data_IF_645512527881
#
_entry.id   IF_645512527881
#
_cell.length_a   1.000
_cell.length_b   1.000
_cell.length_c   1.000
_cell.angle_alpha   90.00
_cell.angle_beta   90.00
_cell.angle_gamma   90.00
#
_symmetry.space_group_name_H-M   'P 1'
#
loop_
_entity.id
_entity.type
_entity.pdbx_description
1 polymer ?
#
# COMPACT_ATOMS: atom_id res chain seq x y z
N UNK A 1 2.68 6.63 -1.17
CA UNK A 1 2.38 5.65 -0.26
C UNK A 1 0.76 5.42 -0.19
N UNK A 2 0.13 3.85 -0.06
CA UNK A 2 -1.18 4.13 -0.30
C UNK A 2 -1.59 2.62 1.12
N UNK A 3 -2.02 2.53 1.54
CA UNK A 3 -2.73 1.81 2.53
C UNK A 3 -2.80 0.62 1.65
N UNK A 4 -2.37 -0.98 2.49
CA UNK A 4 -2.26 -2.24 1.84
C UNK A 4 -4.18 -2.51 1.24
N UNK A 5 -5.05 -2.02 2.05
CA UNK A 5 -6.25 -2.29 1.97
C UNK A 5 -6.76 -1.19 2.44
N UNK A 6 -8.03 -0.95 1.49
CA UNK A 6 -8.96 0.33 2.17
C UNK A 6 -9.56 -0.46 3.65
N UNK A 7 -9.74 0.63 4.30
CA UNK A 7 -10.33 0.67 5.54
C UNK A 7 -11.73 0.47 5.91
N UNK A 8 -12.25 -0.68 5.38
CA UNK A 8 -14.07 -1.28 5.75
C UNK A 8 -13.42 -2.48 5.99
N UNK A 9 -14.76 -2.72 7.12
CA UNK A 9 -15.10 -3.54 7.73
C UNK A 9 -15.58 -5.05 6.28
N UNK A 10 -14.96 -6.28 6.49
CA UNK A 10 -15.23 -7.41 5.86
C UNK A 10 -14.02 -7.81 4.89
N UNK A 11 -13.99 -8.94 4.39
CA UNK A 11 -13.12 -9.51 3.97
C UNK A 11 -12.99 -9.72 2.45
N UNK A 12 -11.80 -9.05 1.56
CA UNK A 12 -11.78 -9.24 0.18
C UNK A 12 -12.66 -10.38 -0.40
N UNK A 13 -12.69 -11.44 -0.03
CA UNK A 13 -12.64 -12.83 -0.71
C UNK A 13 -14.27 -13.23 -0.44
N UNK A 14 -14.78 -12.50 0.85
CA UNK A 14 -16.47 -12.90 1.61
C UNK A 14 -17.46 -12.18 1.01
N UNK A 15 -19.02 -12.73 1.48
CA UNK A 15 -20.25 -11.87 1.35
C UNK A 15 -20.13 -10.53 1.82
N UNK A 16 -19.53 -9.84 2.40
CA UNK A 16 -19.14 -8.55 2.73
C UNK A 16 -18.67 -7.67 2.69
N UNK A 17 -16.97 -7.94 1.72
CA UNK A 17 -16.14 -7.12 0.91
C UNK A 17 -16.62 -6.09 0.18
N UNK A 18 -17.44 -6.05 -0.58
CA UNK A 18 -18.10 -5.02 -1.77
C UNK A 18 -17.42 -3.62 -1.27
N UNK A 19 -17.73 -3.17 -0.67
CA UNK A 19 -17.10 -1.40 -0.23
C UNK A 19 -15.54 -2.18 0.01
N UNK A 20 -14.99 -2.57 -0.31
CA UNK A 20 -13.29 -3.01 0.04
C UNK A 20 -12.79 -3.29 -1.52
N UNK A 21 -13.78 -3.82 -2.15
CA UNK A 21 -13.81 -4.40 -3.45
C UNK A 21 -13.86 -3.13 -4.46
N UNK A 22 -15.11 -2.39 -4.26
CA UNK A 22 -15.47 -0.91 -4.80
C UNK A 22 -14.41 -0.13 -4.64
N UNK A 23 -13.42 0.40 -3.31
CA UNK A 23 -12.22 1.18 -3.67
C UNK A 23 -11.48 0.75 -4.05
N UNK A 24 -10.73 -0.47 -4.01
CA UNK A 24 -9.67 -1.12 -4.30
C UNK A 24 -9.79 -0.87 -6.28
N UNK A 25 -11.53 -1.63 -6.77
CA UNK A 25 -11.24 -1.40 -8.50
C UNK A 25 -10.76 0.06 -8.70
N UNK A 26 -11.68 1.69 -8.11
CA UNK A 26 -10.85 2.61 -8.43
C UNK A 26 -9.46 2.89 -8.44
N UNK A 27 -8.96 2.36 -7.14
CA UNK A 27 -7.73 2.26 -6.78
C UNK A 27 -6.75 1.76 -8.65
N UNK A 28 -7.18 0.55 -8.36
CA UNK A 28 -6.38 -0.01 -9.77
C UNK A 28 -6.41 0.43 -11.30
N UNK A 29 -7.85 1.15 -11.20
CA UNK A 29 -8.02 1.74 -12.34
C UNK A 29 -7.48 2.84 -12.51
N UNK A 30 -7.03 3.70 -11.30
CA UNK A 30 -6.29 4.94 -11.33
C UNK A 30 -4.77 4.39 -11.71
N UNK A 31 -4.36 3.60 -11.06
CA UNK A 31 -2.57 3.21 -11.10
C UNK A 31 -1.97 2.38 -12.38
N UNK A 32 -3.05 1.42 -12.58
CA UNK A 32 -2.52 -0.20 -13.10
C UNK A 32 -3.33 -0.87 -14.23
N UNK A 33 -5.19 -0.53 -14.23
CA UNK A 33 -5.67 -1.31 -14.93
C UNK A 33 -6.44 0.04 -15.83
N UNK A 34 -6.37 -0.54 -16.96
CA UNK A 34 -6.85 0.06 -18.05
C UNK A 34 -6.08 0.99 -19.20
N UNK A 35 -6.31 1.53 -20.12
CA UNK A 35 -5.73 2.19 -21.01
C UNK A 35 -5.23 3.95 -20.35
N UNK A 36 -6.03 4.50 -19.52
CA UNK A 36 -5.98 5.65 -18.82
C UNK A 36 -5.43 5.64 -17.44
N UNK A 37 -4.86 4.36 -16.94
CA UNK A 37 -4.22 4.37 -15.94
C UNK A 37 -3.12 4.70 -15.85
N UNK A 38 -2.24 5.46 -14.72
CA UNK A 38 -1.00 5.88 -14.12
C UNK A 38 -0.12 5.03 -15.01
N UNK A 39 0.38 3.74 -14.56
CA UNK A 39 1.16 2.84 -15.51
C UNK A 39 1.41 2.73 -16.91
N UNK A 40 -0.32 2.41 -17.57
CA UNK A 40 0.17 2.46 -18.95
C UNK A 40 -0.12 3.70 -19.53
N UNK A 41 -0.36 4.91 -18.76
CA UNK A 41 0.02 6.09 -19.48
C UNK A 41 1.51 6.14 -19.52
N UNK A 42 2.74 6.19 -18.42
CA UNK A 42 3.74 6.18 -18.39
C UNK A 42 4.37 5.02 -19.49
N UNK A 43 4.08 3.58 -19.64
CA UNK A 43 4.72 2.79 -20.61
C UNK A 43 4.31 3.18 -22.62
N UNK A 44 3.48 4.28 -22.42
CA UNK A 44 3.79 5.00 -23.70
C UNK A 44 4.86 5.80 -24.14
N UNK A 45 5.41 6.28 -23.15
CA UNK A 45 6.26 7.46 -22.58
C UNK A 45 7.29 7.48 -22.37
N UNK A 46 7.87 5.97 -21.44
CA UNK A 46 9.54 5.82 -20.87
C UNK A 46 9.63 4.10 -20.90
N UNK A 47 10.12 3.58 -21.05
CA UNK A 47 10.72 2.48 -21.73
C UNK A 47 10.15 1.05 -19.54
N UNK A 48 10.48 1.97 -18.86
CA UNK A 48 9.99 1.44 -17.48
C UNK A 48 9.60 2.14 -16.84
N UNK A 49 8.22 2.54 -16.02
CA UNK A 49 8.04 3.29 -15.47
C UNK A 49 8.48 3.13 -14.27
N UNK A 50 8.57 1.97 -13.48
CA UNK A 50 9.39 1.39 -12.19
C UNK A 50 10.85 2.35 -11.80
N UNK A 51 11.57 2.80 -12.99
CA UNK A 51 12.38 3.33 -12.53
C UNK A 51 12.22 5.43 -11.96
N UNK A 52 10.84 5.29 -12.51
CA UNK A 52 10.80 6.93 -11.73
C UNK A 52 9.72 6.85 -10.88
N UNK A 53 8.95 5.63 -10.52
CA UNK A 53 7.94 5.57 -9.76
C UNK A 53 7.68 4.51 -8.69
N UNK A 54 7.59 4.57 -7.72
CA UNK A 54 7.90 3.58 -6.72
C UNK A 54 6.12 3.54 -5.69
N UNK A 55 5.63 2.49 -5.98
CA UNK A 55 4.27 2.71 -5.19
C UNK A 55 4.17 1.73 -4.24
N UNK A 56 4.70 2.14 -2.79
CA UNK A 56 4.61 1.65 -2.01
C UNK A 56 3.83 1.29 -0.83
N UNK A 57 3.71 0.57 0.22
CA UNK A 57 2.72 0.62 1.60
C UNK A 57 3.57 -0.14 2.74
N UNK A 58 2.84 -0.03 4.14
CA UNK A 58 3.15 0.00 4.91
C UNK A 58 2.64 -1.52 5.90
N UNK A 59 3.99 -2.71 6.53
CA UNK A 59 3.61 -3.87 7.20
C UNK A 59 4.36 -4.10 8.27
N UNK A 60 3.47 -4.29 9.42
CA UNK A 60 4.67 -4.68 10.20
C UNK A 60 3.84 -6.02 11.41
N UNK A 61 5.21 -6.50 12.07
CA UNK A 61 4.51 -7.96 12.61
C UNK A 61 4.63 -7.47 14.29
N UNK A 62 4.22 -8.43 14.88
CA UNK A 62 4.77 -8.40 16.42
C UNK A 62 4.13 -9.93 16.91
N UNK A 63 4.29 -10.46 18.19
CA UNK A 63 4.49 -11.77 18.91
C UNK A 63 2.97 -11.37 20.13
N UNK A 64 2.08 -12.05 19.65
CA UNK A 64 0.40 -11.36 20.53
C UNK A 64 0.13 -13.33 21.20
N UNK A 65 0.77 -13.03 22.83
CA UNK A 65 0.18 -14.10 22.92
C UNK A 65 0.58 -15.90 23.06
N UNK A 66 1.90 -15.51 22.27
CA UNK A 66 2.89 -16.45 22.06
C UNK A 66 3.12 -16.82 20.54
N UNK A 67 1.96 -16.57 19.40
CA UNK A 67 1.59 -16.23 18.28
C UNK A 67 2.31 -14.93 17.63
N UNK A 68 2.97 -15.70 15.93
CA UNK A 68 3.28 -14.36 15.60
C UNK A 68 2.56 -14.06 14.36
N UNK A 69 1.86 -12.77 14.39
CA UNK A 69 0.72 -11.85 13.26
C UNK A 69 1.48 -10.95 12.84
N UNK A 70 1.01 -10.78 12.01
CA UNK A 70 1.41 -9.68 10.59
C UNK A 70 -0.14 -8.97 10.75
N UNK A 71 0.18 -7.24 10.42
CA UNK A 71 -0.86 -6.44 10.42
C UNK A 71 -0.31 -5.21 9.20
N UNK A 72 -1.04 -4.86 8.20
CA UNK A 72 -0.80 -3.63 7.31
C UNK A 72 -0.97 -2.08 8.79
N UNK A 73 0.17 -1.36 8.37
CA UNK A 73 0.07 -0.24 8.67
C UNK A 73 -0.94 0.50 7.87
N UNK A 74 -2.03 0.97 8.92
CA UNK A 74 -3.06 2.03 8.00
C UNK A 74 -2.85 3.39 7.86
N UNK A 75 -2.46 3.55 6.38
CA UNK A 75 -1.78 4.85 5.74
C UNK A 75 -2.90 5.66 6.06
N UNK A 76 -3.40 6.68 6.60
CA UNK A 76 -4.50 7.31 6.94
C UNK A 76 -4.19 8.88 6.30
N UNK A 77 -2.58 8.93 6.44
CA UNK A 77 -2.33 10.39 6.02
C UNK A 77 -2.51 11.00 4.53
N UNK A 78 -2.59 12.84 4.31
CA UNK A 78 -3.12 13.27 3.06
C UNK A 78 -1.59 13.93 3.26
N UNK A 79 -0.34 13.97 2.61
CA UNK A 79 0.37 14.50 2.99
C UNK A 79 0.96 14.47 1.73
N UNK A 80 1.10 15.67 0.82
CA UNK A 80 2.26 15.90 -0.35
C UNK A 80 3.78 16.40 -0.30
N UNK A 81 4.96 15.88 0.14
CA UNK A 81 6.20 16.50 -0.18
C UNK A 81 6.74 16.50 -1.28
N UNK A 82 7.33 18.14 -2.27
CA UNK A 82 7.65 18.52 -3.48
C UNK A 82 8.81 18.91 -2.95
N UNK A 83 10.23 18.36 -3.72
CA UNK A 83 11.49 19.02 -3.84
C UNK A 83 12.66 19.36 -2.40
N UNK A 84 11.78 18.71 -1.47
CA UNK A 84 12.09 18.99 -0.01
C UNK A 84 12.05 20.27 0.41
N UNK A 85 11.04 20.95 -0.16
CA UNK A 85 10.91 22.54 -0.20
C UNK A 85 9.24 22.97 0.58
N UNK A 86 8.16 22.04 -0.22
CA UNK A 86 6.63 22.16 -0.47
C UNK A 86 6.34 20.92 0.37
N UNK A 87 5.48 22.06 1.15
CA UNK A 87 4.88 20.58 1.85
C UNK A 87 3.07 20.87 1.96
N UNK A 88 2.38 20.00 1.67
CA UNK A 88 0.77 19.86 1.74
C UNK A 88 0.32 18.84 2.91
N UNK A 89 -0.27 19.35 4.06
CA UNK A 89 -0.70 18.35 4.85
C UNK A 89 -1.93 19.06 4.87
N UNK A 90 -3.13 18.00 5.43
CA UNK A 90 -4.38 18.15 5.09
C UNK A 90 -5.71 16.94 5.55
N UNK A 91 -6.72 17.32 5.29
CA UNK A 91 -7.89 16.45 5.25
C UNK A 91 -8.08 15.44 3.96
N UNK A 92 -7.90 16.65 2.64
CA UNK A 92 -7.92 15.79 1.74
C UNK A 92 -7.54 14.41 1.00
N UNK A 93 -8.16 13.61 0.91
CA UNK A 93 -7.77 12.66 0.28
C UNK A 93 -7.93 12.59 -1.57
N UNK A 94 -6.91 12.04 -1.79
CA UNK A 94 -6.83 12.14 -3.55
C UNK A 94 -8.06 11.08 -4.19
N UNK A 95 -8.42 11.61 -4.54
CA UNK A 95 -9.96 11.53 -4.70
C UNK A 95 -11.24 12.40 -5.07
N UNK A 96 -12.00 11.99 -5.93
CA UNK A 96 -13.11 13.44 -6.21
C UNK A 96 -14.05 13.65 -5.17
N UNK A 97 -14.34 13.15 -3.96
CA UNK A 97 -14.84 13.42 -3.01
C UNK A 97 -14.27 14.56 -2.37
N UNK A 98 -12.57 14.32 -2.36
CA UNK A 98 -12.25 15.18 -1.49
C UNK A 98 -11.83 16.41 -2.38
N UNK A 99 -11.53 16.43 -3.34
CA UNK A 99 -10.22 17.61 -4.39
C UNK A 99 -11.92 18.29 -5.72
N UNK A 100 -12.99 17.58 -5.99
CA UNK A 100 -13.99 18.12 -6.32
C UNK A 100 -14.16 19.56 -5.86
N UNK A 101 -14.49 19.91 -4.93
CA UNK A 101 -14.95 21.16 -3.79
C UNK A 101 -16.23 21.70 -3.82
N UNK A 102 -17.08 20.61 -4.39
CA UNK A 102 -18.60 20.62 -4.27
C UNK A 102 -19.01 19.47 -3.73
N UNK A 103 -18.10 18.78 -2.82
CA UNK A 103 -18.70 17.27 -2.35
C UNK A 103 -18.19 17.72 -0.89
N UNK A 104 -17.20 16.69 -0.27
CA UNK A 104 -16.47 16.99 1.16
C UNK A 104 -15.89 18.58 1.51
N UNK A 105 -16.31 18.93 3.09
CA UNK A 105 -15.58 20.21 3.11
C UNK A 105 -14.32 19.56 3.66
N UNK A 106 -12.95 20.06 2.98
CA UNK A 106 -11.63 19.71 3.32
C UNK A 106 -10.66 21.28 3.84
N UNK A 107 -9.52 20.99 4.72
CA UNK A 107 -8.66 21.74 4.86
C UNK A 107 -7.81 21.38 4.58
N UNK A 108 -6.62 22.44 3.89
CA UNK A 108 -5.34 21.70 3.68
C UNK A 108 -4.77 23.51 4.10
N UNK A 109 -4.51 23.73 4.92
CA UNK A 109 -2.92 24.40 5.12
C UNK A 109 -1.75 24.03 4.34
N UNK A 110 -1.30 24.75 3.68
CA UNK A 110 0.46 25.08 2.79
C UNK A 110 1.06 25.49 3.62
N UNK A 111 2.02 24.90 3.66
CA UNK A 111 3.58 25.49 4.58
C UNK A 111 4.42 25.15 3.40
N UNK A 112 4.91 26.03 2.91
CA UNK A 112 6.38 26.77 2.54
C UNK A 112 7.70 26.73 3.24
N UNK A 113 8.51 25.78 2.98
CA UNK A 113 9.33 25.30 3.94
C UNK A 113 9.21 24.37 5.25
N UNK A 114 10.04 23.26 4.76
CA UNK A 114 10.00 22.36 5.81
C UNK A 114 11.12 22.70 6.92
N UNK A 115 11.06 24.06 7.53
CA UNK A 115 12.16 24.22 8.85
C UNK A 115 12.74 22.73 9.41
N UNK A 116 14.33 22.70 9.00
CA UNK A 116 15.04 21.65 10.08
C UNK A 116 14.80 21.72 11.37
N UNK A 117 13.83 20.39 11.71
CA UNK A 117 14.01 20.68 13.43
C UNK A 117 15.24 20.34 14.01
N UNK A 118 15.72 20.62 15.69
CA UNK A 118 16.34 20.55 15.64
C UNK A 118 16.63 18.47 16.48
N UNK A 119 17.74 18.16 16.09
CA UNK A 119 17.67 16.81 16.18
C UNK A 119 16.99 16.37 17.60
N UNK A 120 16.06 15.27 16.74
CA UNK A 120 15.52 14.71 18.27
C UNK A 120 16.14 13.45 18.57
N UNK A 121 16.55 13.38 19.93
CA UNK A 121 17.33 12.03 20.78
C UNK A 121 16.43 10.98 19.87
N UNK A 122 16.60 10.31 18.51
CA UNK A 122 15.57 9.13 18.17
C UNK A 122 17.03 7.90 18.74
N UNK A 123 16.32 7.12 19.15
CA UNK A 123 17.45 5.31 18.99
C UNK A 123 18.24 5.67 17.91
N UNK A 124 19.52 4.98 17.73
CA UNK A 124 20.28 4.51 16.65
C UNK A 124 19.71 3.69 15.94
N UNK A 125 18.72 3.81 14.29
CA UNK A 125 18.55 3.11 13.68
C UNK A 125 19.90 1.85 13.60
N UNK A 126 19.02 0.62 13.10
CA UNK A 126 19.27 -0.67 13.50
C UNK A 126 20.95 -0.78 12.12
N UNK A 127 20.49 0.24 11.16
CA UNK A 127 21.25 0.20 9.40
C UNK A 127 21.08 1.93 9.58
N UNK A 128 22.87 2.49 9.12
CA UNK A 128 22.75 3.72 8.74
C UNK A 128 22.31 3.19 7.78
N UNK A 129 21.22 4.67 7.05
CA UNK A 129 20.39 4.65 6.00
C UNK A 129 21.03 6.47 5.25
N UNK A 130 21.60 6.18 4.66
CA UNK A 130 21.86 7.69 3.98
C UNK A 130 20.68 7.97 3.21
N UNK A 131 19.88 9.48 3.74
CA UNK A 131 18.57 10.17 3.02
C UNK A 131 19.07 11.18 2.85
N UNK A 132 20.04 11.87 2.49
CA UNK A 132 20.13 13.30 2.07
C UNK A 132 20.32 13.48 0.79
N UNK A 133 20.25 12.34 -0.14
CA UNK A 133 19.87 12.49 -1.64
C UNK A 133 18.33 11.12 -1.82
N UNK A 134 16.94 11.61 -1.62
CA UNK A 134 16.21 10.93 -2.13
C UNK A 134 15.89 10.31 -3.29
N UNK A 135 16.97 11.19 -4.57
CA UNK A 135 16.48 10.85 -5.79
C UNK A 135 17.60 9.82 -6.46
N UNK A 136 18.58 9.83 -5.74
CA UNK A 136 19.75 9.20 -6.20
C UNK A 136 19.34 7.70 -6.31
N UNK A 137 20.05 7.25 -7.67
CA UNK A 137 20.13 5.35 -8.03
C UNK A 137 20.25 4.86 -6.65
N UNK A 138 21.39 5.12 -6.21
CA UNK A 138 21.69 4.50 -4.56
C UNK A 138 20.41 4.33 -3.19
N UNK A 139 20.12 5.14 -3.26
CA UNK A 139 19.27 5.80 -2.72
C UNK A 139 17.42 4.75 -3.14
N UNK A 140 17.12 5.24 -3.70
CA UNK A 140 15.41 5.12 -4.68
C UNK A 140 15.88 3.32 -5.25
N UNK A 141 16.48 3.12 -5.37
CA UNK A 141 16.69 1.79 -6.41
C UNK A 141 17.57 1.08 -5.43
N UNK A 142 18.40 1.53 -4.77
CA UNK A 142 19.98 0.27 -4.31
C UNK A 142 19.42 0.25 -2.50
N UNK A 143 18.36 1.19 -1.97
CA UNK A 143 18.32 1.32 -0.46
C UNK A 143 16.79 1.24 -0.85
N UNK A 144 15.32 2.19 -1.02
CA UNK A 144 14.31 2.24 -1.19
C UNK A 144 13.59 0.86 -1.27
N UNK A 145 13.93 1.31 -2.92
CA UNK A 145 13.45 -0.25 -3.70
C UNK A 145 13.51 -1.67 -3.30
N UNK A 146 15.14 -1.74 -2.89
CA UNK A 146 15.29 -2.88 -2.69
C UNK A 146 14.68 -3.42 -1.16
N UNK A 147 14.56 -2.59 -0.38
CA UNK A 147 13.72 -2.73 1.39
C UNK A 147 12.19 -3.05 1.20
N UNK A 148 11.85 -1.95 0.07
CA UNK A 148 10.45 -2.92 -0.53
C UNK A 148 10.59 -4.28 -0.24
N UNK A 149 10.72 -4.56 -1.72
CA UNK A 149 11.08 -5.73 -2.41
C UNK A 149 11.13 -6.69 -1.20
N UNK A 150 12.39 -6.62 -0.40
CA UNK A 150 13.01 -7.81 0.64
C UNK A 150 11.92 -7.75 1.87
N UNK A 151 11.42 -7.08 1.87
CA UNK A 151 10.42 -6.89 2.86
C UNK A 151 9.13 -7.66 2.57
N UNK A 152 8.48 -7.44 1.14
CA UNK A 152 7.63 -7.84 0.81
C UNK A 152 7.39 -9.21 0.49
N UNK A 153 8.84 -9.70 0.28
CA UNK A 153 9.07 -11.17 0.12
C UNK A 153 9.14 -11.98 1.57
N UNK A 154 9.52 -11.71 2.38
CA UNK A 154 9.49 -12.15 3.75
C UNK A 154 7.90 -12.28 4.14
N UNK A 155 7.20 -10.90 4.28
CA UNK A 155 6.02 -10.96 4.62
C UNK A 155 5.10 -11.93 3.84
N UNK A 156 5.02 -12.36 2.40
CA UNK A 156 4.22 -13.21 1.91
C UNK A 156 5.11 -14.56 2.57
N UNK A 157 5.86 -14.99 2.16
CA UNK A 157 7.11 -16.24 2.63
C UNK A 157 6.45 -16.71 4.25
N UNK A 158 6.47 -15.79 5.55
CA UNK A 158 6.45 -16.08 6.45
C UNK A 158 4.73 -16.48 7.11
N UNK A 159 3.86 -14.94 6.55
CA UNK A 159 2.80 -14.91 6.66
C UNK A 159 1.50 -15.63 5.97
N UNK A 160 1.59 -15.54 4.88
CA UNK A 160 0.91 -15.51 3.21
C UNK A 160 -0.23 -14.42 3.61
N UNK A 161 0.46 -13.03 3.54
CA UNK A 161 -0.15 -12.32 3.61
C UNK A 161 -1.24 -11.40 2.34
N UNK A 162 -1.97 -10.95 2.99
CA UNK A 162 -3.38 -10.29 1.84
C UNK A 162 -2.60 -8.74 1.52
N UNK A 163 -2.82 -7.99 0.80
CA UNK A 163 -2.84 -8.26 -0.93
C UNK A 163 -1.46 -9.17 -1.02
N UNK A 164 -1.03 -9.82 -2.55
CA UNK A 164 0.05 -10.26 -2.97
C UNK A 164 -0.34 -9.97 -4.81
N UNK A 165 0.93 -9.74 -5.42
CA UNK A 165 0.67 -10.14 -6.91
C UNK A 165 0.60 -11.79 -6.86
N UNK A 166 0.83 -12.28 -6.49
CA UNK A 166 0.42 -13.86 -6.82
C UNK A 166 -0.51 -14.59 -6.27
N UNK A 167 -1.80 -13.51 -6.56
CA UNK A 167 -3.04 -14.08 -6.43
C UNK A 167 -4.16 -13.29 -7.66
N UNK A 168 -4.45 -13.86 -8.58
CA UNK A 168 -5.02 -13.04 -9.42
C UNK A 168 -6.30 -13.05 -9.69
N UNK A 169 -7.22 -14.02 -9.20
CA UNK A 169 -8.32 -14.34 -8.61
C UNK A 169 -8.83 -14.77 -7.46
N UNK A 170 -10.43 -15.08 -7.22
CA UNK A 170 -10.81 -15.44 -5.90
C UNK A 170 -10.96 -17.11 -5.77
N UNK A 171 -10.36 -17.88 -6.47
CA UNK A 171 -10.32 -18.87 -6.05
C UNK A 171 -8.52 -19.27 -5.88
N UNK A 172 -7.87 -19.04 -6.24
CA UNK A 172 -6.41 -18.82 -5.64
C UNK A 172 -6.52 -18.30 -4.64
N UNK A 173 -6.66 -16.94 -4.50
CA UNK A 173 -7.55 -16.30 -3.36
C UNK A 173 -7.99 -17.72 -1.91
N UNK A 174 -8.93 -17.99 -2.35
CA UNK A 174 -9.52 -19.50 -1.03
C UNK A 174 -8.49 -20.32 -0.32
N UNK A 175 -7.70 -20.70 -1.67
CA UNK A 175 -6.90 -21.44 -1.86
C UNK A 175 -5.62 -21.20 -0.89
N UNK A 176 -5.13 -20.10 -0.81
CA UNK A 176 -3.99 -19.48 -0.56
C UNK A 176 -4.47 -18.98 1.19
N UNK A 177 -5.45 -18.61 1.46
CA UNK A 177 -6.20 -18.41 2.80
C UNK A 177 -6.38 -19.66 3.45
N UNK A 178 -6.49 -20.75 2.90
CA UNK A 178 -6.76 -22.27 3.54
C UNK A 178 -5.58 -22.78 4.24
N UNK A 179 -4.03 -21.93 3.28
CA UNK A 179 -2.54 -22.50 4.18
C UNK A 179 -2.30 -21.84 4.97
N UNK A 180 -1.90 -22.89 6.01
CA UNK A 180 -0.96 -22.57 7.65
C UNK A 180 0.43 -21.97 7.05
N UNK A 181 -0.03 -20.73 7.37
CA UNK A 181 1.11 -19.82 7.36
C UNK A 181 2.89 -20.17 7.91
N UNK A 182 3.99 -20.03 7.31
CA UNK A 182 5.14 -20.40 8.22
C UNK A 182 5.39 -20.25 9.55
N UNK A 183 4.75 -18.93 9.79
CA UNK A 183 4.93 -18.24 11.33
C UNK A 183 3.99 -18.83 12.10
N UNK A 184 2.82 -19.69 11.68
CA UNK A 184 2.24 -20.86 12.86
C UNK A 184 2.86 -22.58 12.58
N UNK A 185 3.32 -23.11 11.14
CA UNK A 185 3.87 -24.67 11.47
C UNK A 185 5.30 -24.23 11.80
N UNK A 186 6.15 -23.28 12.06
CA UNK A 186 7.51 -23.70 12.16
C UNK A 186 8.19 -22.04 12.54
N UNK A 187 7.52 -21.43 13.82
CA UNK A 187 7.81 -20.21 14.44
C UNK A 187 8.86 -20.01 14.45
N UNK A 188 10.12 -20.78 14.60
CA UNK A 188 11.69 -20.47 14.96
C UNK A 188 12.25 -20.15 13.37
N UNK A 189 11.85 -20.82 12.68
CA UNK A 189 11.99 -20.56 10.81
C UNK A 189 11.58 -19.31 10.67
N UNK A 190 10.41 -19.22 10.99
CA UNK A 190 9.58 -17.53 10.79
C UNK A 190 10.54 -16.82 11.50
N UNK A 191 11.02 -16.45 12.60
CA UNK A 191 11.90 -15.59 13.15
C UNK A 191 12.93 -15.47 12.66
N UNK A 192 13.98 -16.47 11.93
CA UNK A 192 15.27 -16.52 11.39
C UNK A 192 14.22 -15.27 10.01
N UNK A 193 13.42 -15.54 9.42
CA UNK A 193 13.65 -14.31 8.02
C UNK A 193 12.67 -13.13 8.71
N UNK A 194 12.27 -13.62 9.96
CA UNK A 194 11.81 -12.02 10.61
C UNK A 194 13.29 -11.09 10.75
N UNK A 195 13.86 -11.51 11.00
CA UNK A 195 15.09 -10.79 11.36
C UNK A 195 15.96 -9.86 10.49
N UNK A 196 15.65 -10.08 9.14
CA UNK A 196 16.11 -9.54 7.79
C UNK A 196 15.22 -8.33 7.24
N UNK A 197 14.03 -8.21 8.09
CA UNK A 197 13.20 -6.87 8.07
C UNK A 197 13.73 -5.57 8.15
N UNK A 198 13.84 -4.56 7.23
CA UNK A 198 14.43 -3.55 7.57
C UNK A 198 13.20 -2.67 7.29
N UNK A 199 12.99 -1.89 8.80
CA UNK A 199 11.38 -1.46 9.24
C UNK A 199 10.16 -1.38 8.52
N UNK A 200 9.28 -1.05 7.97
CA UNK A 200 7.96 -1.26 7.67
C UNK A 200 7.79 -1.21 6.10
N UNK A 201 8.34 -0.88 5.12
CA UNK A 201 7.98 -0.39 3.58
C UNK A 201 7.97 -1.83 2.96
N UNK A 202 6.52 -1.97 2.31
CA UNK A 202 7.04 -2.95 1.19
C UNK A 202 5.98 -2.45 -0.03
N UNK A 203 6.07 -3.26 -0.72
CA UNK A 203 5.71 -3.06 -2.27
C UNK A 203 4.45 -3.04 -2.35
N UNK A 204 3.49 -2.01 -2.87
CA UNK A 204 1.77 -2.35 -3.15
C UNK A 204 1.96 -3.48 -4.43
N UNK A 205 1.15 -4.52 -3.97
CA UNK A 205 0.54 -5.19 -5.25
C UNK A 205 -0.04 -4.53 -6.39
N UNK A 206 0.38 -4.38 -7.58
CA UNK A 206 -0.43 -3.86 -8.87
C UNK A 206 -1.26 -4.66 -9.82
N UNK A 207 -0.91 -5.91 -9.26
CA UNK A 207 -1.73 -7.54 -10.21
C UNK A 207 -2.91 -8.10 -9.41
N UNK A 208 -2.93 -7.74 -7.91
CA UNK A 208 -3.58 -8.63 -7.19
C UNK A 208 -5.00 -8.49 -7.35
N UNK A 209 -5.59 -9.68 -8.01
CA UNK A 209 -7.11 -9.74 -8.28
C UNK A 209 -6.95 -9.51 -9.75
N UNK A 210 -6.25 -9.64 -10.28
CA UNK A 210 -6.36 -8.61 -11.63
C UNK A 210 -7.20 -9.61 -12.59
N UNK A 211 -7.60 -10.56 -12.86
CA UNK A 211 -8.31 -11.62 -13.15
C UNK A 211 -10.11 -10.81 -13.19
N UNK A 212 -10.41 -10.35 -11.66
CA UNK A 212 -11.28 -10.21 -11.32
C UNK A 212 -12.27 -8.77 -11.56
N UNK A 213 -13.31 -9.04 -11.91
CA UNK A 213 -14.35 -7.57 -11.79
C UNK A 213 -14.65 -7.55 -10.57
N UNK A 214 -13.61 -6.94 -9.88
CA UNK A 214 -13.68 -5.97 -8.24
C UNK A 214 -15.01 -4.71 -8.45
N UNK A 215 -15.58 -4.71 -9.23
CA UNK A 215 -16.85 -3.24 -9.14
C UNK A 215 -18.08 -4.03 -8.21
N UNK A 216 -18.87 -3.68 -7.71
CA UNK A 216 -19.78 -4.74 -6.85
C UNK A 216 -20.97 -4.58 -8.13
N UNK A 217 -21.68 -5.81 -7.75
CA UNK A 217 -22.78 -5.97 -8.42
C UNK A 217 -24.11 -5.39 -8.29
N UNK A 218 -24.77 -4.99 -9.22
CA UNK A 218 -26.22 -4.78 -9.16
C UNK A 218 -27.20 -4.88 -7.58
N UNK A 219 -26.84 -6.49 -7.45
CA UNK A 219 -27.64 -7.41 -6.17
C UNK A 219 -26.90 -6.83 -4.84
N UNK A 220 -25.55 -5.86 -4.85
CA UNK A 220 -25.26 -5.49 -3.54
C UNK A 220 -25.68 -3.96 -3.13
N UNK A 221 -25.35 -3.39 -1.76
CA UNK A 221 -25.85 -2.58 -1.12
C UNK A 221 -24.94 -1.51 -2.13
N UNK A 222 -23.90 -1.86 -2.54
CA UNK A 222 -22.76 -1.20 -2.88
C UNK A 222 -22.87 -0.93 -4.77
N UNK A 223 -23.84 -2.17 -5.14
CA UNK A 223 -23.88 -1.68 -6.37
C UNK A 223 -25.13 -0.85 -6.74
N UNK A 224 -26.07 -0.82 -5.66
CA UNK A 224 -26.43 -0.07 -6.38
C UNK A 224 -26.39 1.90 -5.83
N UNK A 225 -26.04 1.78 -5.24
CA UNK A 225 -25.17 3.58 -4.94
C UNK A 225 -24.82 3.75 -6.06
N UNK A 226 -24.71 5.23 -6.08
CA UNK A 226 -23.66 6.05 -7.19
C UNK A 226 -22.00 5.73 -6.70
N UNK A 227 -21.71 5.56 -8.31
CA UNK A 227 -20.21 5.44 -7.83
C UNK A 227 -19.49 6.56 -7.60
N UNK A 228 -20.18 7.64 -7.41
CA UNK A 228 -19.53 8.72 -6.78
C UNK A 228 -19.00 8.59 -5.06
N UNK A 229 -19.93 7.78 -4.75
CA UNK A 229 -19.64 7.60 -3.26
C UNK A 229 -18.06 6.75 -3.25
N UNK A 230 -17.73 5.91 -3.97
CA UNK A 230 -16.39 5.37 -3.63
C UNK A 230 -15.47 6.25 -4.93
N UNK A 231 -15.62 7.54 -5.33
CA UNK A 231 -15.07 8.31 -6.11
C UNK A 231 -14.21 9.28 -5.20
#
# INVERSE_FOLDING_TARGET
MLPLLPGFEGDIGAPGGSALQAVLSWTYKSLSRGPGSLIENLKRAIPDPMEYIHIGSLRTYNTLSGKLLTELIYIHCKLMIVDDRYVIIGSANINDRSQAGNRDSEVLPLSEHLGLLPEQKRKPPRMKIDLDDPVADSFFVGTWGAIAKKNTEIFEKVFNVLPTDKLKDFEELRVHVAKIPLSESVPQVAEEYLRDLVGSLVEFPLDFLCNVNLVPGFASKEGIVPSSVFT
#
